data_IF_643468430341
#
_entry.id   IF_643468430341
#
_cell.length_a   1.000
_cell.length_b   1.000
_cell.length_c   1.000
_cell.angle_alpha   90.00
_cell.angle_beta   90.00
_cell.angle_gamma   90.00
#
_symmetry.space_group_name_H-M   'P 1'
#
loop_
_entity.id
_entity.type
_entity.pdbx_description
1 polymer ?
#
# COMPACT_ATOMS: atom_id res chain seq x y z
N UNK A 1 -20.70 73.62 -4.95
CA UNK A 1 -21.27 72.67 -6.11
C UNK A 1 -20.68 71.04 -6.22
N UNK A 2 -21.72 70.44 -5.62
CA UNK A 2 -21.94 69.01 -6.29
C UNK A 2 -20.50 68.08 -5.37
N UNK A 3 -20.91 67.08 -5.10
CA UNK A 3 -22.13 66.13 -5.01
C UNK A 3 -21.71 65.12 -4.17
N UNK A 4 -22.43 64.27 -2.52
CA UNK A 4 -22.82 63.59 -2.12
C UNK A 4 -22.71 62.27 -3.15
N UNK A 5 -22.67 61.03 -2.42
CA UNK A 5 -22.64 59.92 -2.53
C UNK A 5 -21.69 59.36 -2.26
N UNK A 6 -21.46 57.91 -0.67
CA UNK A 6 -22.65 57.10 -0.03
C UNK A 6 -22.15 55.61 -0.89
N UNK A 7 -21.82 54.10 -0.03
CA UNK A 7 -22.15 52.84 -0.64
C UNK A 7 -20.59 52.57 -0.58
N UNK A 8 -20.27 51.60 -0.21
CA UNK A 8 -21.11 50.41 0.89
C UNK A 8 -20.39 50.17 1.99
N UNK A 9 -20.62 50.01 2.98
CA UNK A 9 -20.47 48.72 3.94
C UNK A 9 -20.56 47.08 3.76
N UNK A 10 -20.01 45.90 4.00
CA UNK A 10 -20.24 44.84 4.32
C UNK A 10 -19.96 43.98 2.94
N UNK A 11 -18.87 43.38 2.76
CA UNK A 11 -18.50 42.04 1.83
C UNK A 11 -17.20 41.73 3.20
N UNK A 12 -17.54 41.65 4.05
CA UNK A 12 -16.84 40.06 5.33
C UNK A 12 -17.78 38.91 4.53
N UNK A 13 -16.73 38.74 3.68
CA UNK A 13 -16.86 37.32 2.67
C UNK A 13 -16.26 36.99 1.79
N UNK A 14 -14.69 36.58 2.44
CA UNK A 14 -13.94 36.03 1.54
C UNK A 14 -14.21 34.59 1.97
N UNK A 15 -15.08 33.76 1.35
CA UNK A 15 -15.25 32.23 1.09
C UNK A 15 -13.60 32.65 0.57
N UNK A 16 -12.85 31.91 1.05
CA UNK A 16 -11.43 31.32 0.72
C UNK A 16 -11.94 30.83 0.19
N UNK A 17 -11.50 30.27 -1.57
CA UNK A 17 -11.76 28.64 -1.43
C UNK A 17 -11.34 28.10 -1.01
N UNK A 18 -11.68 26.75 -0.25
CA UNK A 18 -11.85 25.70 0.58
C UNK A 18 -10.61 25.31 -0.15
N UNK A 19 -9.35 25.20 0.06
CA UNK A 19 -8.34 25.32 -0.31
C UNK A 19 -8.22 23.84 -0.95
N UNK A 20 -8.15 23.32 -2.22
CA UNK A 20 -8.40 21.89 -2.67
C UNK A 20 -8.13 20.92 -2.52
N UNK A 21 -9.25 20.23 -1.45
CA UNK A 21 -9.40 19.30 -0.60
C UNK A 21 -8.76 18.40 -1.27
N UNK A 22 -7.31 17.93 -0.94
CA UNK A 22 -6.53 17.08 -1.59
C UNK A 22 -7.55 15.97 -1.95
N UNK A 23 -7.08 15.38 -3.32
CA UNK A 23 -8.03 14.47 -3.56
C UNK A 23 -7.68 13.12 -2.70
N UNK A 24 -8.72 12.94 -1.32
CA UNK A 24 -7.58 11.85 -0.29
C UNK A 24 -8.42 10.57 -0.25
N UNK A 25 -7.97 9.63 -1.36
CA UNK A 25 -8.87 8.23 -1.44
C UNK A 25 -9.24 7.78 -0.15
N UNK A 26 -10.61 6.83 -0.26
CA UNK A 26 -10.58 6.13 0.18
C UNK A 26 -9.84 5.25 0.74
N UNK A 27 -9.92 4.29 1.88
CA UNK A 27 -8.82 2.90 2.26
C UNK A 27 -9.13 2.23 1.15
N UNK A 28 -10.52 1.74 0.93
CA UNK A 28 -10.52 0.37 -0.50
C UNK A 28 -10.07 1.40 -1.69
N UNK A 29 -10.39 2.59 -1.56
CA UNK A 29 -9.65 2.93 -3.26
C UNK A 29 -7.81 3.12 -3.02
N UNK A 30 -7.64 3.38 -2.07
CA UNK A 30 -5.86 3.01 -1.89
C UNK A 30 -5.66 1.73 -1.89
N UNK A 31 -6.50 0.39 -1.01
CA UNK A 31 -6.27 -0.50 -1.33
C UNK A 31 -5.92 -1.44 -3.02
N UNK A 32 -7.49 -1.04 -3.10
CA UNK A 32 -7.32 -1.56 -4.38
C UNK A 32 -6.32 -1.06 -5.40
N UNK A 33 -5.98 0.11 -5.44
CA UNK A 33 -5.44 0.84 -6.47
C UNK A 33 -3.10 0.07 -6.25
N UNK A 34 -3.06 -0.51 -4.90
CA UNK A 34 -1.70 -0.80 -4.44
C UNK A 34 -2.15 -2.11 -5.11
N UNK A 35 -3.09 -3.35 -4.54
CA UNK A 35 -3.60 -4.78 -5.57
C UNK A 35 -3.13 -4.51 -7.10
N UNK A 36 -3.69 -3.77 -7.94
CA UNK A 36 -3.88 -3.49 -9.32
C UNK A 36 -2.85 -3.24 -9.73
N UNK A 37 -2.12 -2.03 -9.34
CA UNK A 37 -0.65 -1.37 -9.78
C UNK A 37 0.33 -2.85 -9.23
N UNK A 38 0.09 -3.66 -8.20
CA UNK A 38 1.17 -5.25 -8.47
C UNK A 38 0.35 -5.66 -9.51
N UNK A 39 -0.90 -6.11 -9.52
CA UNK A 39 -0.75 -7.55 -10.57
C UNK A 39 -0.73 -6.84 -11.57
N UNK A 40 -0.58 -5.24 -12.52
CA UNK A 40 -0.34 -4.78 -13.56
C UNK A 40 1.05 -5.27 -13.38
N UNK A 41 1.88 -5.09 -12.69
CA UNK A 41 3.77 -5.98 -12.82
C UNK A 41 3.85 -6.94 -12.87
N UNK A 42 3.31 -7.66 -11.74
CA UNK A 42 3.48 -9.17 -12.48
C UNK A 42 3.34 -9.76 -13.64
N UNK A 43 1.95 -9.06 -14.22
CA UNK A 43 1.83 -9.32 -15.82
C UNK A 43 2.87 -8.98 -16.93
N UNK A 44 3.58 -7.25 -16.77
CA UNK A 44 4.16 -7.22 -17.24
C UNK A 44 5.81 -7.72 -17.41
N UNK A 45 5.60 -8.72 -15.95
CA UNK A 45 7.20 -9.12 -15.90
C UNK A 45 7.22 -10.17 -16.48
N UNK A 46 5.63 -11.41 -16.77
CA UNK A 46 5.20 -12.43 -17.06
C UNK A 46 5.66 -11.81 -18.50
N UNK A 47 5.14 -11.58 -19.35
CA UNK A 47 5.09 -10.87 -20.70
C UNK A 47 6.66 -10.82 -21.10
N UNK A 48 7.76 -10.20 -20.12
CA UNK A 48 8.64 -9.80 -20.84
C UNK A 48 9.70 -11.49 -20.18
N UNK A 49 9.42 -11.67 -19.48
CA UNK A 49 9.93 -13.47 -19.04
C UNK A 49 9.72 -14.46 -20.65
N UNK A 50 8.00 -14.18 -20.93
CA UNK A 50 7.90 -14.92 -22.14
C UNK A 50 8.33 -14.73 -23.34
N UNK A 51 8.57 -13.52 -23.51
CA UNK A 51 8.88 -12.97 -24.57
C UNK A 51 10.42 -13.08 -25.14
N UNK A 52 11.17 -13.24 -23.89
CA UNK A 52 12.72 -13.65 -24.12
C UNK A 52 12.96 -14.99 -24.09
N UNK A 53 11.52 -16.05 -23.50
CA UNK A 53 11.95 -17.52 -23.11
C UNK A 53 11.25 -17.66 -24.76
N UNK A 54 10.43 -16.93 -25.52
CA UNK A 54 10.22 -17.18 -27.12
C UNK A 54 11.12 -16.70 -28.13
N UNK A 55 11.79 -15.67 -27.88
CA UNK A 55 12.88 -15.07 -28.90
C UNK A 55 14.55 -16.31 -28.49
N UNK A 56 14.35 -16.98 -27.48
CA UNK A 56 15.53 -17.84 -27.31
C UNK A 56 15.35 -18.93 -27.57
N UNK A 57 14.27 -19.16 -28.13
CA UNK A 57 13.49 -21.05 -28.55
C UNK A 57 13.57 -20.66 -29.96
N UNK A 58 13.32 -19.49 -30.82
CA UNK A 58 13.03 -19.23 -31.73
C UNK A 58 14.95 -18.87 -32.63
N UNK A 59 15.64 -18.34 -31.87
CA UNK A 59 17.47 -18.42 -32.20
C UNK A 59 17.60 -19.64 -32.36
N UNK A 60 17.46 -20.77 -30.74
CA UNK A 60 17.67 -22.20 -31.01
C UNK A 60 17.03 -23.00 -32.75
N UNK A 61 15.95 -22.51 -33.10
CA UNK A 61 15.06 -23.57 -34.21
C UNK A 61 15.37 -22.59 -35.60
N UNK A 62 16.05 -21.79 -35.89
CA UNK A 62 16.65 -21.39 -37.12
C UNK A 62 17.66 -20.89 -37.59
N UNK A 63 18.69 -22.10 -36.28
CA UNK A 63 19.77 -22.21 -37.02
C UNK A 63 20.70 -23.37 -36.25
N UNK A 64 20.29 -24.24 -36.62
CA UNK A 64 20.85 -25.70 -36.13
C UNK A 64 22.21 -26.13 -35.49
N UNK A 65 23.29 -24.73 -36.52
CA UNK A 65 24.66 -25.01 -36.03
C UNK A 65 25.11 -24.08 -35.02
N UNK A 66 24.10 -22.71 -34.63
CA UNK A 66 24.87 -22.15 -33.58
C UNK A 66 24.42 -22.75 -32.19
N UNK A 67 24.32 -23.86 -32.05
CA UNK A 67 24.07 -25.11 -30.77
C UNK A 67 25.13 -25.04 -30.23
N UNK A 68 26.50 -24.92 -30.73
CA UNK A 68 27.94 -25.71 -30.29
C UNK A 68 28.84 -24.70 -30.84
N UNK A 69 28.34 -22.91 -31.05
CA UNK A 69 29.53 -22.31 -30.77
C UNK A 69 29.69 -22.21 -29.78
N UNK A 70 31.55 -21.43 -29.58
CA UNK A 70 31.49 -21.04 -28.80
C UNK A 70 31.28 -19.82 -27.63
N UNK A 71 31.12 -18.88 -28.67
CA UNK A 71 30.42 -17.46 -28.71
C UNK A 71 28.88 -17.13 -28.21
N UNK A 72 27.79 -18.74 -28.67
CA UNK A 72 26.42 -18.62 -28.52
C UNK A 72 26.14 -18.84 -26.97
N UNK A 73 27.10 -19.67 -26.52
CA UNK A 73 27.45 -19.85 -25.04
C UNK A 73 27.25 -18.65 -24.22
N UNK A 74 28.15 -17.58 -24.46
CA UNK A 74 28.12 -16.74 -23.62
C UNK A 74 27.00 -15.33 -23.87
N UNK A 75 26.29 -15.56 -25.24
CA UNK A 75 24.98 -14.94 -25.29
C UNK A 75 23.94 -15.06 -24.53
N UNK A 76 23.84 -17.18 -24.76
CA UNK A 76 23.29 -17.19 -24.25
C UNK A 76 23.03 -17.43 -22.29
N UNK A 77 24.53 -17.41 -21.64
CA UNK A 77 24.83 -17.20 -19.95
C UNK A 77 24.03 -15.68 -19.98
N UNK A 78 24.08 -14.58 -20.45
CA UNK A 78 23.99 -13.08 -20.28
C UNK A 78 22.04 -13.09 -20.62
N UNK A 79 21.42 -14.26 -21.39
CA UNK A 79 20.09 -13.96 -21.90
C UNK A 79 19.00 -14.73 -20.46
N UNK A 80 20.18 -15.96 -19.72
CA UNK A 80 19.88 -16.69 -19.01
C UNK A 80 19.48 -15.72 -17.74
N UNK A 81 21.05 -14.96 -17.33
CA UNK A 81 20.91 -14.12 -16.10
C UNK A 81 19.96 -12.84 -15.95
N UNK A 82 19.40 -12.32 -17.29
CA UNK A 82 18.60 -11.83 -17.27
C UNK A 82 16.90 -12.38 -17.19
N UNK A 83 16.72 -13.67 -17.82
CA UNK A 83 15.72 -14.49 -17.36
C UNK A 83 15.50 -15.06 -15.60
N UNK A 84 16.46 -15.12 -15.10
CA UNK A 84 16.62 -15.57 -13.53
C UNK A 84 16.50 -14.12 -13.19
N UNK A 85 17.46 -13.00 -13.20
CA UNK A 85 16.55 -11.42 -12.76
C UNK A 85 15.06 -11.24 -12.64
N UNK A 86 14.81 -11.64 -13.66
CA UNK A 86 12.68 -11.50 -13.48
C UNK A 86 12.13 -12.06 -13.04
N UNK A 87 12.65 -13.32 -12.94
CA UNK A 87 12.05 -14.48 -12.18
C UNK A 87 12.16 -14.41 -11.21
N UNK A 88 13.66 -13.84 -10.38
CA UNK A 88 13.20 -13.17 -9.10
C UNK A 88 12.32 -12.00 -9.12
N UNK A 89 12.35 -11.53 -9.54
CA UNK A 89 11.80 -9.88 -9.87
C UNK A 89 9.96 -10.20 -9.13
N UNK A 90 9.52 -11.43 -10.42
CA UNK A 90 8.20 -11.88 -10.36
C UNK A 90 7.64 -12.42 -8.75
N UNK A 91 8.71 -13.75 -8.28
CA UNK A 91 8.51 -13.83 -6.92
C UNK A 91 8.50 -12.23 -6.15
N UNK A 92 9.04 -11.30 -5.98
CA UNK A 92 9.45 -10.90 -4.65
C UNK A 92 7.87 -9.58 -4.90
N UNK A 93 7.42 -9.58 -6.59
CA UNK A 93 5.98 -8.76 -6.67
C UNK A 93 4.80 -9.67 -6.47
N UNK A 94 4.98 -11.05 -6.31
CA UNK A 94 3.73 -11.89 -6.31
C UNK A 94 3.81 -11.78 -4.22
N UNK A 95 5.24 -11.66 -3.99
CA UNK A 95 4.89 -11.55 -2.20
C UNK A 95 4.04 -10.20 -1.61
N UNK A 96 4.37 -9.08 -2.74
CA UNK A 96 4.23 -7.69 -2.68
C UNK A 96 2.33 -8.03 -2.76
N UNK A 97 2.12 -8.52 -3.81
CA UNK A 97 0.18 -8.85 -4.13
C UNK A 97 -0.03 -9.23 -2.77
N UNK A 98 -0.06 -10.46 -2.38
CA UNK A 98 -0.13 -10.84 -1.21
C UNK A 98 -0.37 -9.77 -0.18
N UNK A 99 0.96 -9.00 0.29
CA UNK A 99 0.95 -8.02 0.94
C UNK A 99 -0.16 -6.98 0.99
N UNK A 100 0.16 -6.45 -0.49
CA UNK A 100 -0.75 -5.93 -0.96
C UNK A 100 -2.81 -6.39 -0.51
N UNK A 101 -2.85 -7.48 -0.73
CA UNK A 101 -4.17 -7.95 -0.26
C UNK A 101 -4.67 -7.83 1.32
N UNK A 102 -3.39 -7.97 1.88
CA UNK A 102 -3.30 -8.26 3.25
C UNK A 102 -3.70 -6.87 4.08
N UNK A 103 -3.30 -5.76 3.47
CA UNK A 103 -3.50 -4.68 4.23
C UNK A 103 -4.80 -4.09 4.69
N UNK A 104 -4.35 -3.30 6.05
CA UNK A 104 -5.41 -3.40 6.70
C UNK A 104 -5.78 -1.49 6.97
N UNK A 105 -6.53 -1.40 7.24
CA UNK A 105 -7.08 0.09 7.96
C UNK A 105 -5.93 0.63 8.13
N UNK A 106 -5.48 0.38 9.17
CA UNK A 106 -4.17 0.77 10.02
C UNK A 106 -2.94 1.21 9.28
N UNK A 107 -2.44 0.29 8.15
CA UNK A 107 -1.54 0.53 7.16
C UNK A 107 -2.01 1.39 6.13
N UNK A 108 -3.22 1.95 5.91
CA UNK A 108 -3.58 2.94 4.98
C UNK A 108 -3.21 4.38 6.08
N UNK A 109 -3.88 4.39 7.25
CA UNK A 109 -3.56 5.35 7.96
C UNK A 109 -1.77 5.63 8.34
N UNK A 110 -1.12 4.82 9.05
CA UNK A 110 0.51 4.77 8.86
C UNK A 110 0.71 5.17 7.65
N UNK A 111 0.99 4.45 6.54
CA UNK A 111 1.68 4.79 5.69
C UNK A 111 0.87 5.43 4.22
N UNK A 112 0.34 5.95 4.04
CA UNK A 112 -0.87 6.70 3.24
C UNK A 112 -0.69 8.18 3.73
N UNK A 113 -1.55 8.53 4.98
CA UNK A 113 -1.86 9.05 5.38
C UNK A 113 -1.03 10.50 5.89
N UNK A 114 0.02 9.73 6.87
CA UNK A 114 1.43 10.30 7.20
C UNK A 114 1.80 10.78 6.18
N UNK A 115 1.77 10.97 4.47
CA UNK A 115 2.48 11.35 3.30
C UNK A 115 1.78 12.95 3.17
N UNK A 116 0.69 12.63 3.56
CA UNK A 116 -0.30 14.09 3.33
C UNK A 116 0.25 15.45 3.90
N UNK A 117 0.43 16.22 3.15
CA UNK A 117 1.45 17.62 3.97
C UNK A 117 0.27 18.00 5.00
N UNK A 118 -1.49 18.36 4.94
CA UNK A 118 -2.56 18.79 5.31
C UNK A 118 -3.33 17.43 6.31
N UNK A 119 -2.47 17.30 7.17
CA UNK A 119 -2.59 15.96 8.24
C UNK A 119 -4.45 15.84 8.79
N UNK A 120 -4.55 17.26 9.44
CA UNK A 120 -5.64 17.34 10.20
C UNK A 120 -6.79 17.48 9.34
N UNK A 121 -6.83 17.73 7.87
CA UNK A 121 -8.18 17.94 7.18
C UNK A 121 -7.88 16.84 6.96
N UNK A 122 -6.89 16.03 6.01
CA UNK A 122 -6.78 15.00 5.68
C UNK A 122 -7.76 13.65 6.67
N UNK A 123 -7.23 13.56 7.66
CA UNK A 123 -8.22 13.43 8.89
C UNK A 123 -9.63 13.04 9.02
N UNK A 124 -9.90 14.48 9.04
CA UNK A 124 -11.46 14.82 9.06
C UNK A 124 -11.55 14.31 7.78
N UNK A 125 -12.00 14.72 6.34
CA UNK A 125 -12.27 13.85 5.52
C UNK A 125 -12.19 12.31 5.34
N UNK A 126 -11.33 11.65 5.91
CA UNK A 126 -11.48 10.37 5.97
C UNK A 126 -12.26 9.79 7.02
N UNK A 127 -12.56 10.53 8.00
CA UNK A 127 -13.30 9.91 8.96
C UNK A 127 -15.19 10.03 8.43
N UNK A 128 -15.15 10.96 7.71
CA UNK A 128 -16.60 11.04 6.68
C UNK A 128 -16.50 9.95 5.39
N UNK A 129 -15.35 9.45 5.05
CA UNK A 129 -15.20 8.35 4.36
C UNK A 129 -15.50 6.47 4.22
N UNK A 130 -14.98 6.83 6.14
CA UNK A 130 -15.13 5.17 6.51
C UNK A 130 -16.32 4.51 7.07
N UNK A 131 -16.47 3.70 6.48
CA UNK A 131 -17.59 2.56 6.72
C UNK A 131 -17.62 2.44 8.85
N UNK A 132 -18.83 2.15 9.04
CA UNK A 132 -18.83 1.57 10.98
C UNK A 132 -17.82 0.27 10.86
N UNK A 133 -17.33 -0.48 9.82
CA UNK A 133 -16.88 -1.77 10.26
C UNK A 133 -15.50 -1.65 10.25
N UNK A 134 -14.80 -0.62 8.77
CA UNK A 134 -13.74 -0.19 8.94
C UNK A 134 -13.43 0.98 10.48
N UNK A 135 -14.37 1.16 10.74
CA UNK A 135 -13.57 2.24 12.01
C UNK A 135 -13.91 1.01 13.20
N UNK A 136 -14.84 0.01 13.48
CA UNK A 136 -14.35 -0.91 14.17
C UNK A 136 -13.15 -1.78 14.30
N UNK A 137 -12.62 -1.92 12.95
CA UNK A 137 -11.45 -2.89 12.68
C UNK A 137 -10.15 -2.04 13.20
N UNK A 138 -10.41 -0.50 12.82
CA UNK A 138 -9.70 0.64 13.76
C UNK A 138 -9.55 0.49 15.32
N UNK A 139 -10.80 0.88 15.38
CA UNK A 139 -11.04 0.71 17.31
C UNK A 139 -10.61 -0.34 18.00
N UNK A 140 -10.33 -1.84 17.67
CA UNK A 140 -10.11 -2.46 17.83
C UNK A 140 -8.90 -2.89 17.57
N UNK A 141 -8.21 -2.31 16.35
CA UNK A 141 -6.42 -2.28 16.16
C UNK A 141 -6.00 -1.29 17.44
N UNK A 142 -6.26 0.02 17.82
CA UNK A 142 -5.93 0.43 18.82
C UNK A 142 -6.31 0.17 20.52
N UNK A 143 -7.19 -0.59 20.44
CA UNK A 143 -8.02 -0.99 21.99
C UNK A 143 -6.21 -2.22 21.95
N UNK A 144 -6.21 -3.18 21.32
CA UNK A 144 -5.15 -4.03 21.27
C UNK A 144 -3.85 -3.39 21.25
N UNK A 145 -3.50 -2.51 20.36
CA UNK A 145 -2.23 -1.70 20.65
C UNK A 145 -2.17 -0.86 21.64
N UNK A 146 -2.95 -0.31 22.67
CA UNK A 146 -3.15 0.36 23.69
C UNK A 146 -3.49 -0.36 24.94
N UNK A 147 -4.23 -1.22 25.00
CA UNK A 147 -4.25 -2.06 25.73
C UNK A 147 -3.85 -3.32 25.90
N UNK A 148 -3.60 -4.03 24.79
CA UNK A 148 -3.38 -5.33 24.54
C UNK A 148 -1.34 -5.59 24.90
N UNK A 149 -0.58 -4.47 24.82
CA UNK A 149 0.72 -4.22 24.76
C UNK A 149 0.95 -4.04 26.81
N UNK A 150 0.22 -3.44 27.72
CA UNK A 150 -0.19 -4.28 28.64
C UNK A 150 -0.41 -5.47 29.73
N UNK A 151 -1.15 -5.82 28.71
CA UNK A 151 -1.65 -7.10 29.07
C UNK A 151 -0.49 -8.40 29.49
N UNK A 152 0.56 -8.53 29.11
CA UNK A 152 1.46 -9.59 28.99
C UNK A 152 2.35 -9.57 30.09
N UNK A 153 2.24 -8.10 30.59
CA UNK A 153 3.26 -7.83 31.86
C UNK A 153 2.02 -8.20 33.34
N UNK A 154 1.53 -8.15 33.55
CA UNK A 154 0.89 -8.90 34.58
C UNK A 154 1.57 -10.25 35.35
N UNK A 155 2.56 -10.12 36.25
CA UNK A 155 3.68 -10.98 36.74
C UNK A 155 2.15 -11.92 37.04
N UNK A 156 2.52 -13.24 36.98
CA UNK A 156 1.61 -14.52 37.72
C UNK A 156 1.46 -14.28 39.31
N UNK A 157 1.52 -13.55 40.10
CA UNK A 157 1.74 -13.74 41.15
C UNK A 157 0.54 -13.52 41.62
N UNK A 158 -0.71 -12.67 41.41
CA UNK A 158 -1.94 -13.29 41.87
C UNK A 158 -3.30 -14.24 41.95
N UNK A 159 -2.64 -15.74 41.76
CA UNK A 159 -3.57 -16.31 41.97
C UNK A 159 -3.15 -17.27 43.09
N UNK A 160 -3.13 -16.53 44.16
CA UNK A 160 -3.00 -17.71 45.50
C UNK A 160 -3.41 -16.94 46.55
N UNK A 161 -4.75 -16.21 46.46
CA UNK A 161 -5.38 -16.00 47.81
C UNK A 161 -6.49 -16.81 47.64
N UNK A 162 -6.85 -17.98 48.66
CA UNK A 162 -8.10 -19.00 49.15
C UNK A 162 -7.80 -20.16 48.79
N UNK A 163 -7.22 -20.90 49.49
CA UNK A 163 -7.21 -21.81 50.27
C UNK A 163 -6.82 -22.68 51.40
N UNK A 164 -6.52 -22.14 52.61
CA UNK A 164 -6.27 -22.69 53.85
C UNK A 164 -7.27 -22.63 55.00
N UNK A 165 -8.66 -23.00 54.49
CA UNK A 165 -9.07 -23.04 56.23
C UNK A 165 -9.60 -24.51 55.43
N UNK A 166 -9.09 -25.10 56.63
CA UNK A 166 -9.24 -26.40 57.07
C UNK A 166 -8.57 -26.78 58.21
N UNK A 167 -9.92 -27.33 59.18
CA UNK A 167 -9.79 -27.47 60.65
C UNK A 167 -8.36 -28.51 61.03
#
# INVERSE_FOLDING_TARGET
MRALVIIALLALGSALPLKAAADIKSYKEWKTERVLGTQTRITSIKNQIDTRKAVRAAVVSQDPNLRAGRGTLEAASTGDYTVEKLERQLKMEQYNLELAQDLSVTDYFAGYLTKVQNKKAAFAEVAGKLSAEEVAELMNAYANSVFGAHASDLPASAVNIEKASGK
#
